data_IF_940466412157
#
_entry.id   IF_940466412157
#
_cell.length_a   1.000
_cell.length_b   1.000
_cell.length_c   1.000
_cell.angle_alpha   90.00
_cell.angle_beta   90.00
_cell.angle_gamma   90.00
#
_symmetry.space_group_name_H-M   'P 1'
#
loop_
_entity.id
_entity.type
_entity.pdbx_description
1 polymer ?
#
# COMPACT_ATOMS: atom_id res chain seq x y z
N UNK A 1 -0.51 -40.04 -10.10
CA UNK A 1 -1.50 -38.18 -10.53
C UNK A 1 -1.22 -37.23 -9.73
N UNK A 2 -0.46 -35.93 -10.76
CA UNK A 2 0.06 -35.16 -9.35
C UNK A 2 -1.18 -34.18 -9.20
N UNK A 3 -0.98 -33.50 -7.98
CA UNK A 3 -1.63 -32.03 -8.40
C UNK A 3 -0.86 -31.44 -6.57
N UNK A 4 0.41 -31.31 -6.69
CA UNK A 4 1.26 -30.19 -6.15
C UNK A 4 0.40 -29.36 -6.19
N UNK A 5 -0.16 -28.22 -4.86
CA UNK A 5 -0.92 -27.14 -4.99
C UNK A 5 0.25 -25.79 -5.15
N UNK A 6 0.93 -25.86 -6.70
CA UNK A 6 1.52 -24.64 -7.39
C UNK A 6 0.75 -23.34 -6.80
N UNK A 7 0.49 -22.87 -5.70
CA UNK A 7 -0.03 -21.49 -5.75
C UNK A 7 1.55 -20.83 -4.60
N UNK A 8 1.81 -20.31 -5.40
CA UNK A 8 2.43 -19.16 -6.46
C UNK A 8 2.56 -17.85 -5.51
N UNK A 9 3.59 -17.39 -5.65
CA UNK A 9 4.53 -16.35 -4.77
C UNK A 9 4.10 -16.38 -2.86
N UNK A 10 5.11 -17.29 -2.52
CA UNK A 10 5.11 -17.00 -0.68
C UNK A 10 5.22 -15.68 -0.96
N UNK A 11 4.82 -14.68 0.29
CA UNK A 11 4.55 -13.25 0.54
C UNK A 11 6.18 -12.99 1.26
N UNK A 12 6.60 -12.13 -0.53
CA UNK A 12 8.25 -12.03 0.20
C UNK A 12 7.57 -10.66 0.91
N UNK A 13 8.24 -10.90 1.87
CA UNK A 13 7.53 -9.71 3.34
C UNK A 13 8.49 -8.37 2.48
N UNK A 14 7.21 -7.31 2.74
CA UNK A 14 7.21 -6.27 2.33
C UNK A 14 8.48 -5.54 3.00
N UNK A 15 9.61 -4.99 2.19
CA UNK A 15 10.65 -4.32 2.72
C UNK A 15 10.19 -3.16 3.98
N UNK A 16 10.84 -3.10 4.59
CA UNK A 16 10.50 -1.99 6.00
C UNK A 16 10.28 -0.70 5.55
N UNK A 17 9.49 0.22 5.50
CA UNK A 17 9.48 1.51 5.14
C UNK A 17 9.80 2.68 5.99
N UNK A 18 11.05 2.84 5.90
CA UNK A 18 11.54 3.59 7.57
C UNK A 18 11.72 5.37 6.29
N UNK A 19 11.80 5.74 5.65
CA UNK A 19 12.11 7.03 4.99
C UNK A 19 11.11 7.20 3.73
N UNK A 20 10.42 8.44 3.21
CA UNK A 20 10.18 8.59 1.79
C UNK A 20 10.51 7.67 0.55
N UNK A 21 11.98 7.64 1.24
CA UNK A 21 12.51 7.15 -0.74
C UNK A 21 12.21 5.49 -0.55
N UNK A 22 11.85 4.80 0.49
CA UNK A 22 11.56 3.62 0.69
C UNK A 22 10.39 3.47 0.21
N UNK A 23 9.25 4.87 0.79
CA UNK A 23 7.60 4.27 -0.05
C UNK A 23 7.80 4.90 -1.32
N UNK A 24 8.87 5.46 -2.19
CA UNK A 24 8.86 6.12 -3.10
C UNK A 24 8.98 4.17 -4.05
N UNK A 25 9.78 3.62 -3.47
CA UNK A 25 10.72 2.35 -4.07
C UNK A 25 9.24 1.57 -3.90
N UNK A 26 8.92 1.27 -2.96
CA UNK A 26 7.56 0.56 -2.48
C UNK A 26 6.26 0.37 -3.20
N UNK A 27 6.34 1.61 -3.26
CA UNK A 27 4.80 2.20 -4.37
C UNK A 27 5.40 1.83 -5.96
N UNK A 28 6.60 1.95 -6.35
CA UNK A 28 7.01 1.52 -7.75
C UNK A 28 6.54 0.40 -8.17
N UNK A 29 7.15 -0.43 -7.00
CA UNK A 29 7.13 -1.94 -7.14
C UNK A 29 6.05 -3.24 -6.78
N UNK A 30 5.42 -2.21 -5.70
CA UNK A 30 4.37 -3.17 -5.11
C UNK A 30 3.37 -1.79 -5.01
N UNK A 31 2.79 -1.31 -5.31
CA UNK A 31 2.12 -0.30 -5.49
C UNK A 31 0.77 -0.74 -6.55
N UNK A 32 -0.24 0.27 -6.82
CA UNK A 32 -0.88 -0.01 -8.11
C UNK A 32 0.18 0.95 -9.23
N UNK A 33 -0.62 0.53 -10.46
CA UNK A 33 0.08 1.44 -11.69
C UNK A 33 -0.07 2.84 -11.85
N UNK A 34 0.82 3.84 -11.23
CA UNK A 34 0.77 5.74 -11.33
C UNK A 34 0.60 5.82 -9.72
N UNK A 35 0.57 4.59 -8.63
CA UNK A 35 0.53 5.38 -7.50
C UNK A 35 1.89 5.82 -6.96
N UNK A 36 2.73 6.02 -7.63
CA UNK A 36 3.88 6.64 -7.18
C UNK A 36 3.79 7.99 -7.69
N UNK A 37 3.48 8.32 -8.98
CA UNK A 37 3.43 9.85 -9.55
C UNK A 37 2.17 10.52 -8.88
N UNK A 38 1.25 9.84 -8.77
CA UNK A 38 0.31 10.56 -7.62
C UNK A 38 1.01 11.00 -6.44
N UNK A 39 1.13 9.82 -5.52
CA UNK A 39 1.81 9.71 -4.09
C UNK A 39 3.04 11.45 -4.40
N UNK A 40 3.78 11.65 -5.06
CA UNK A 40 4.54 12.85 -5.66
C UNK A 40 3.85 13.93 -5.79
N UNK A 41 3.01 14.12 -6.76
CA UNK A 41 2.10 15.10 -6.69
C UNK A 41 1.45 15.54 -5.58
N UNK A 42 0.30 14.43 -4.88
CA UNK A 42 -0.20 14.93 -3.45
C UNK A 42 0.49 15.53 -2.50
N UNK A 43 2.01 14.61 -2.20
CA UNK A 43 2.95 15.40 -1.65
C UNK A 43 3.42 16.84 -1.62
N UNK A 44 3.78 17.19 -3.50
CA UNK A 44 4.35 18.68 -3.28
C UNK A 44 3.41 19.43 -3.40
N UNK A 45 1.69 19.15 -3.70
CA UNK A 45 0.53 19.81 -3.09
C UNK A 45 0.48 20.23 -1.94
N UNK A 46 0.57 18.68 -0.86
CA UNK A 46 0.47 19.22 0.46
C UNK A 46 1.91 19.87 1.17
N UNK A 47 3.17 19.77 0.67
CA UNK A 47 4.01 21.05 0.75
C UNK A 47 4.06 22.31 0.61
N UNK A 48 3.32 22.22 -0.81
CA UNK A 48 2.82 23.70 -1.27
C UNK A 48 2.10 24.50 -0.53
N UNK A 49 1.16 24.02 0.29
CA UNK A 49 -0.22 24.70 0.71
C UNK A 49 0.25 24.76 1.79
N UNK A 50 1.67 24.65 2.73
CA UNK A 50 2.35 24.19 4.20
C UNK A 50 2.56 25.40 4.54
N UNK A 51 2.02 26.07 5.50
CA UNK A 51 2.91 26.82 6.80
C UNK A 51 4.59 26.75 6.63
N UNK A 52 5.61 27.43 6.69
CA UNK A 52 6.98 27.08 6.61
C UNK A 52 7.22 25.79 8.00
N UNK A 53 6.39 25.89 8.73
CA UNK A 53 7.00 25.00 9.90
C UNK A 53 6.39 24.20 10.43
N UNK A 54 4.90 23.87 9.05
CA UNK A 54 3.69 22.70 9.32
C UNK A 54 3.50 21.94 8.08
N UNK A 55 4.18 20.85 8.03
CA UNK A 55 4.05 20.09 7.70
C UNK A 55 2.78 18.61 7.80
N UNK A 56 1.86 18.77 8.83
CA UNK A 56 0.72 17.82 9.06
C UNK A 56 0.41 17.21 7.57
N UNK A 57 -0.12 17.85 7.15
CA UNK A 57 -0.59 17.59 5.50
C UNK A 57 0.32 16.66 4.68
N UNK A 58 1.38 16.96 4.86
CA UNK A 58 2.55 15.70 3.71
C UNK A 58 2.97 14.87 5.01
N UNK A 59 2.90 14.80 5.91
CA UNK A 59 2.81 13.50 7.25
C UNK A 59 1.66 12.71 6.61
N UNK A 60 0.79 13.21 6.51
CA UNK A 60 -0.77 12.75 6.30
C UNK A 60 -0.56 11.67 5.25
N UNK A 61 -0.22 12.33 3.68
CA UNK A 61 -0.24 11.99 2.71
C UNK A 61 1.04 10.52 2.71
N UNK A 62 2.23 10.20 3.64
CA UNK A 62 2.98 9.62 3.89
C UNK A 62 1.87 8.43 4.12
N UNK A 63 1.27 8.76 5.76
CA UNK A 63 0.84 7.63 6.08
C UNK A 63 -0.64 7.31 5.42
N UNK A 64 -1.22 7.90 4.51
CA UNK A 64 -1.98 7.20 3.73
C UNK A 64 -1.59 6.08 2.45
N UNK A 65 -0.49 6.67 1.96
CA UNK A 65 0.08 5.55 0.71
C UNK A 65 0.73 4.38 1.91
N UNK A 66 1.15 4.83 2.73
CA UNK A 66 2.25 3.37 3.25
C UNK A 66 1.15 2.53 4.05
N UNK A 67 -0.19 2.85 4.11
CA UNK A 67 -1.24 2.20 4.74
C UNK A 67 -1.84 1.59 3.25
N UNK A 68 -2.12 2.28 2.39
CA UNK A 68 -2.53 1.05 1.04
C UNK A 68 -1.54 0.12 0.73
N UNK A 69 -0.40 0.21 1.04
CA UNK A 69 1.06 -0.87 0.09
C UNK A 69 0.56 -1.70 1.59
N UNK A 70 0.61 -1.38 2.65
CA UNK A 70 0.32 -2.56 3.52
C UNK A 70 -0.60 -3.57 3.43
N UNK A 71 -1.91 -2.73 3.09
CA UNK A 71 -3.33 -3.83 3.27
C UNK A 71 -2.96 -4.36 1.66
N UNK A 72 -2.83 -3.56 0.89
CA UNK A 72 -2.38 -4.69 -0.61
C UNK A 72 -1.57 -5.79 -0.18
N UNK A 73 -0.58 -6.16 0.14
CA UNK A 73 0.64 -6.60 0.09
C UNK A 73 0.17 -7.32 1.43
N UNK A 74 -0.59 -7.22 2.37
CA UNK A 74 -0.58 -8.53 3.57
C UNK A 74 -1.57 -9.12 3.42
N UNK A 75 -0.99 -10.85 3.32
CA UNK A 75 -2.12 -11.63 2.99
C UNK A 75 -2.84 -12.10 4.25
N UNK A 76 -2.83 -11.45 5.25
CA UNK A 76 -3.70 -11.80 5.89
C UNK A 76 -5.21 -10.77 5.87
N UNK A 77 -4.91 -9.77 5.48
CA UNK A 77 -6.03 -8.65 4.92
C UNK A 77 -6.43 -8.77 3.93
N UNK A 78 -5.75 -9.51 3.06
CA UNK A 78 -6.15 -10.00 1.43
C UNK A 78 -7.22 -11.31 2.03
N UNK A 79 -6.91 -12.29 2.53
CA UNK A 79 -7.89 -13.23 3.62
C UNK A 79 -9.36 -13.10 3.97
N UNK A 80 -9.05 -11.83 4.67
CA UNK A 80 -9.96 -11.53 5.52
C UNK A 80 -11.44 -10.53 4.74
N UNK A 81 -10.78 -10.10 3.62
CA UNK A 81 -11.82 -9.51 2.65
C UNK A 81 -12.10 -10.53 1.91
N UNK A 82 -10.89 -11.65 1.33
CA UNK A 82 -12.10 -12.65 0.42
C UNK A 82 -13.43 -13.35 1.36
N UNK A 83 -13.00 -13.91 3.24
CA UNK A 83 -13.53 -14.18 3.79
C UNK A 83 -14.85 -13.39 3.64
N UNK A 84 -14.82 -12.40 4.20
CA UNK A 84 -16.15 -10.99 4.20
C UNK A 84 -17.05 -11.37 2.83
N UNK A 85 -16.09 -11.19 1.77
CA UNK A 85 -16.91 -11.24 -0.08
C UNK A 85 -17.33 -12.50 0.16
N UNK A 86 -16.87 -14.04 0.45
CA UNK A 86 -18.02 -15.20 0.47
C UNK A 86 -19.06 -15.51 1.40
N UNK A 87 -18.76 -14.90 3.14
CA UNK A 87 -19.96 -15.18 3.90
C UNK A 87 -21.08 -14.02 3.04
N UNK A 88 -20.98 -13.27 1.88
CA UNK A 88 -22.56 -12.32 1.55
C UNK A 88 -22.83 -13.29 0.99
N UNK A 89 -22.82 -14.36 0.28
CA UNK A 89 -23.97 -14.95 -0.41
C UNK A 89 -24.66 -15.93 0.61
N UNK A 90 -25.69 -15.40 1.45
CA UNK A 90 -26.27 -16.30 2.09
C UNK A 90 -27.06 -15.92 2.79
N UNK A 91 -28.90 -15.48 2.28
CA UNK A 91 -29.42 -14.96 2.50
C UNK A 91 -30.78 -15.88 1.95
#
# INVERSE_FOLDING_TARGET
>A
MSAQPEHGWGATPLPEIRTVDDLRRVLSRYGFPGDRERFEDELAAAIGASPTNDFEGAAAVVRAYRHRVQIRNSPEIMAALEDARAGGSGT
#
